data_IF_163380627487
#
_entry.id   IF_163380627487
#
_cell.length_a   1.000
_cell.length_b   1.000
_cell.length_c   1.000
_cell.angle_alpha   90.00
_cell.angle_beta   90.00
_cell.angle_gamma   90.00
#
_symmetry.space_group_name_H-M   'P 1'
#
loop_
_entity.id
_entity.type
_entity.pdbx_description
1 polymer ?
#
# COMPACT_ATOMS: atom_id res chain seq x y z
N UNK A 1 -16.14 4.89 -2.24
CA UNK A 1 -17.22 3.62 -2.04
C UNK A 1 -17.53 2.51 -3.76
N UNK A 2 -17.25 3.79 -4.41
CA UNK A 2 -17.47 2.72 -6.00
C UNK A 2 -16.25 1.94 -6.07
N UNK A 3 -14.92 2.06 -5.74
CA UNK A 3 -13.97 1.03 -5.72
C UNK A 3 -14.01 -0.04 -4.32
N UNK A 4 -14.69 -0.21 -3.19
CA UNK A 4 -14.88 -0.94 -2.47
C UNK A 4 -16.14 -1.46 -2.09
N UNK A 5 -17.35 -1.06 -2.70
CA UNK A 5 -18.53 -1.47 -2.03
C UNK A 5 -18.99 -2.45 -3.26
N UNK A 6 -19.46 -3.23 -3.24
CA UNK A 6 -19.71 -3.85 -5.09
C UNK A 6 -21.17 -3.38 -5.35
N UNK A 7 -22.22 -3.32 -4.25
CA UNK A 7 -23.60 -3.05 -4.83
C UNK A 7 -23.62 -1.62 -4.96
N UNK A 8 -22.51 -0.26 -4.79
CA UNK A 8 -22.44 0.48 -5.23
C UNK A 8 -21.77 0.70 -6.48
N UNK A 9 -20.64 -0.14 -6.67
CA UNK A 9 -20.31 -0.26 -7.51
C UNK A 9 -21.12 -0.60 -9.17
N UNK A 10 -21.79 -1.46 -8.68
CA UNK A 10 -22.98 -2.22 -9.93
C UNK A 10 -23.88 -1.10 -10.37
N UNK A 11 -24.32 -0.44 -9.59
CA UNK A 11 -25.00 0.97 -9.92
C UNK A 11 -24.61 2.08 -10.81
N UNK A 12 -23.32 2.37 -10.33
CA UNK A 12 -22.52 3.44 -10.40
C UNK A 12 -21.14 3.10 -11.81
N UNK A 13 -21.03 2.02 -11.89
CA UNK A 13 -19.74 1.39 -12.89
C UNK A 13 -19.98 0.06 -12.99
N UNK A 14 -20.95 -0.20 -13.49
CA UNK A 14 -21.06 -1.98 -13.89
C UNK A 14 -20.56 -2.52 -14.86
N UNK A 15 -19.60 -1.76 -15.59
CA UNK A 15 -18.78 -3.03 -16.58
C UNK A 15 -17.50 -2.68 -15.90
N UNK A 16 -17.25 -2.07 -15.08
CA UNK A 16 -15.69 -2.18 -14.46
C UNK A 16 -15.18 -3.36 -13.58
N UNK A 17 -14.31 -3.60 -14.78
CA UNK A 17 -13.17 -5.24 -13.87
C UNK A 17 -13.10 -4.66 -12.32
N UNK A 18 -12.72 -3.64 -11.63
CA UNK A 18 -11.99 -3.01 -10.60
C UNK A 18 -13.27 -2.13 -9.44
N UNK A 19 -13.99 -1.88 -9.99
CA UNK A 19 -15.13 -0.97 -8.84
C UNK A 19 -15.84 -2.28 -8.45
N UNK A 20 -15.95 -2.14 -6.75
CA UNK A 20 -16.30 -2.88 -6.48
C UNK A 20 -15.62 -3.77 -5.19
N UNK A 21 -14.60 -4.16 -5.95
CA UNK A 21 -13.42 -5.08 -5.30
C UNK A 21 -11.75 -4.72 -5.86
N UNK A 22 -11.54 -2.98 -5.69
CA UNK A 22 -10.35 -2.97 -5.51
C UNK A 22 -9.21 -3.39 -4.44
N UNK A 23 -8.21 -3.70 -4.44
CA UNK A 23 -7.08 -4.27 -3.38
C UNK A 23 -6.08 -2.98 -3.40
N UNK A 24 -5.98 -2.10 -4.57
CA UNK A 24 -5.39 -1.12 -4.71
C UNK A 24 -5.63 0.05 -4.70
N UNK A 25 -5.24 1.04 -3.62
CA UNK A 25 -5.85 2.74 -3.93
C UNK A 25 -4.96 3.98 -4.70
N UNK A 26 -5.01 4.32 -5.48
CA UNK A 26 -4.32 4.89 -5.63
C UNK A 26 -4.73 6.55 -5.79
N UNK A 27 -4.02 6.98 -5.22
CA UNK A 27 -4.66 9.08 -4.70
C UNK A 27 -4.17 9.78 -5.23
N UNK A 28 -5.21 10.90 -5.83
CA UNK A 28 -4.17 11.95 -6.73
C UNK A 28 -3.65 12.75 -6.29
N UNK A 29 -3.25 12.47 -4.70
CA UNK A 29 -2.77 13.33 -4.21
C UNK A 29 -1.44 13.36 -2.96
N UNK A 30 -0.43 13.79 -2.46
CA UNK A 30 0.31 13.37 -1.16
C UNK A 30 -0.97 13.68 0.05
N UNK A 31 -1.59 14.57 -0.16
CA UNK A 31 -2.59 15.05 0.88
C UNK A 31 -3.57 13.88 1.21
N UNK A 32 -4.39 13.69 0.45
CA UNK A 32 -5.37 12.59 0.32
C UNK A 32 -4.78 11.47 0.84
N UNK A 33 -3.48 10.96 0.00
CA UNK A 33 -3.34 9.83 0.43
C UNK A 33 -2.71 9.56 1.62
N UNK A 34 -1.85 11.12 2.53
CA UNK A 34 -1.23 11.08 3.61
C UNK A 34 -2.64 11.09 5.19
N UNK A 35 -3.84 11.85 4.41
CA UNK A 35 -4.88 11.44 5.69
C UNK A 35 -5.39 10.14 5.28
N UNK A 36 -5.67 9.88 4.63
CA UNK A 36 -6.60 8.47 4.24
C UNK A 36 -5.71 7.17 4.97
N UNK A 37 -4.23 7.35 5.06
CA UNK A 37 -3.45 6.32 5.58
C UNK A 37 -3.02 6.46 6.79
N UNK A 38 -3.40 7.51 7.82
CA UNK A 38 -3.42 7.79 8.93
C UNK A 38 -4.88 7.47 9.47
N UNK A 39 -5.66 8.25 9.28
CA UNK A 39 -7.22 7.57 9.51
C UNK A 39 -7.36 6.43 9.29
N UNK A 40 -7.19 5.45 8.29
CA UNK A 40 -6.77 3.96 8.57
C UNK A 40 -5.97 3.50 9.63
N UNK A 41 -4.93 3.49 10.18
CA UNK A 41 -4.13 3.82 11.19
C UNK A 41 -4.96 3.41 12.14
N UNK A 42 -5.80 5.10 12.87
CA UNK A 42 -6.60 4.73 13.70
C UNK A 42 -7.74 4.17 14.08
N UNK A 43 -8.53 3.45 12.64
CA UNK A 43 -9.46 2.88 12.86
C UNK A 43 -9.67 1.46 12.77
N UNK A 44 -8.27 1.20 11.40
CA UNK A 44 -8.13 -0.63 11.79
C UNK A 44 -7.70 -1.09 13.05
N UNK A 45 -8.07 -1.62 13.72
CA UNK A 45 -7.67 -2.67 14.98
C UNK A 45 -6.21 -4.01 14.72
N UNK A 46 -5.72 -3.24 13.22
CA UNK A 46 -4.72 -4.06 12.49
C UNK A 46 -3.70 -3.19 12.65
N UNK A 47 -2.48 -4.37 11.47
CA UNK A 47 -1.24 -3.42 11.23
C UNK A 47 -1.35 -2.79 10.20
N UNK A 48 -1.07 -1.88 10.21
CA UNK A 48 -0.95 -0.48 9.17
C UNK A 48 1.04 -0.57 8.67
N UNK A 49 1.02 -1.24 7.74
CA UNK A 49 2.84 -1.45 7.18
C UNK A 49 2.64 0.11 5.85
N UNK A 50 3.38 0.92 6.54
CA UNK A 50 3.79 2.44 5.27
C UNK A 50 5.17 2.47 5.03
N UNK A 51 5.16 3.55 4.42
CA UNK A 51 6.64 3.79 3.70
C UNK A 51 7.73 2.51 3.44
N UNK A 52 7.10 2.06 2.26
CA UNK A 52 7.42 1.33 1.36
C UNK A 52 7.59 2.49 -0.02
N UNK A 53 9.28 2.25 0.09
CA UNK A 53 9.56 2.40 -1.60
C UNK A 53 9.74 1.78 -2.44
N UNK A 54 8.74 2.37 -3.88
CA UNK A 54 9.02 2.01 -4.90
C UNK A 54 9.40 2.13 -6.02
N UNK A 55 10.07 1.56 -6.67
CA UNK A 55 10.50 2.65 -8.27
C UNK A 55 12.07 2.85 -7.83
N UNK A 56 12.83 2.26 -6.95
CA UNK A 56 14.06 2.34 -6.72
C UNK A 56 14.94 0.72 -7.40
N UNK A 57 16.73 1.54 -8.02
CA UNK A 57 16.84 -0.32 -8.22
C UNK A 57 17.56 -1.12 -7.01
N UNK A 58 17.16 -1.14 -6.02
CA UNK A 58 16.99 -1.60 -4.68
C UNK A 58 16.03 -1.64 -3.72
N UNK A 59 15.17 -2.51 -3.00
CA UNK A 59 14.07 -1.94 -1.84
C UNK A 59 14.94 -1.17 -0.84
N UNK A 60 14.28 -0.73 -0.61
CA UNK A 60 14.27 0.34 0.96
C UNK A 60 12.86 0.70 1.30
N UNK A 61 13.22 1.46 2.28
CA UNK A 61 11.94 1.93 3.37
C UNK A 61 12.23 2.99 4.36
N UNK A 62 11.41 3.91 4.58
CA UNK A 62 11.58 4.75 5.48
C UNK A 62 10.77 4.86 7.07
N UNK A 63 11.70 4.30 7.98
CA UNK A 63 10.49 4.33 9.21
C UNK A 63 10.98 5.75 9.98
N UNK A 64 9.69 5.68 10.54
CA UNK A 64 9.34 6.54 11.82
C UNK A 64 10.85 6.70 12.95
N UNK A 65 11.16 8.06 13.37
CA UNK A 65 11.79 7.67 14.52
C UNK A 65 11.30 7.46 15.77
N UNK A 66 9.59 7.81 15.26
CA UNK A 66 9.28 7.11 16.88
C UNK A 66 8.30 5.71 16.84
N UNK A 67 9.21 4.82 15.80
CA UNK A 67 9.03 3.39 15.09
C UNK A 67 9.23 2.32 16.51
N UNK A 68 8.57 1.53 16.26
CA UNK A 68 8.97 0.16 17.83
C UNK A 68 9.63 -0.07 17.22
N UNK A 69 11.23 -1.13 17.94
CA UNK A 69 11.46 -2.06 17.40
C UNK A 69 10.94 -3.36 16.63
N UNK A 70 9.66 -3.72 16.83
CA UNK A 70 8.99 -4.57 16.17
C UNK A 70 8.58 -3.50 14.90
N UNK A 71 8.10 -2.74 15.12
CA UNK A 71 7.71 -2.48 12.97
C UNK A 71 8.95 -2.22 12.33
N UNK A 72 10.17 -1.76 13.32
CA UNK A 72 11.50 -1.52 12.27
C UNK A 72 11.80 -3.14 11.65
N UNK A 73 11.92 -4.49 12.62
CA UNK A 73 11.68 -5.43 12.10
C UNK A 73 10.93 -6.26 11.30
N UNK A 74 9.76 -5.90 11.33
CA UNK A 74 8.91 -6.01 10.27
C UNK A 74 9.06 -5.40 8.74
N UNK A 75 9.29 -4.11 8.67
CA UNK A 75 9.78 -3.60 7.71
C UNK A 75 10.80 -3.97 7.24
N UNK A 76 12.02 -4.06 7.69
CA UNK A 76 13.30 -5.30 7.13
C UNK A 76 13.12 -6.08 6.91
N UNK A 77 12.22 -7.31 7.49
CA UNK A 77 11.59 -8.31 6.86
C UNK A 77 10.90 -8.24 5.19
N UNK A 78 10.18 -6.97 5.12
CA UNK A 78 9.34 -6.52 4.11
C UNK A 78 10.15 -6.55 2.50
N UNK A 79 11.01 -5.51 3.26
CA UNK A 79 12.39 -5.23 2.38
C UNK A 79 13.03 -6.40 2.30
N UNK A 80 13.35 -6.65 2.54
CA UNK A 80 14.42 -8.39 2.70
C UNK A 80 13.82 -9.18 1.73
N UNK A 81 12.24 -9.88 1.91
CA UNK A 81 11.98 -10.15 0.81
C UNK A 81 11.32 -9.22 -0.38
N UNK A 82 11.40 -8.43 -0.38
CA UNK A 82 11.34 -7.43 -1.52
C UNK A 82 12.79 -7.64 -3.01
N UNK A 83 13.46 -7.85 -1.53
CA UNK A 83 15.33 -7.99 -2.32
C UNK A 83 15.07 -9.40 -2.90
N UNK A 84 14.76 -10.35 -2.13
CA UNK A 84 14.90 -12.01 -2.63
C UNK A 84 13.94 -11.87 -4.47
N UNK A 85 13.09 -11.10 -4.12
CA UNK A 85 12.00 -11.41 -5.54
C UNK A 85 11.94 -9.89 -5.84
N UNK A 86 12.82 -9.40 -6.37
CA UNK A 86 13.33 -8.22 -6.67
C UNK A 86 13.32 -8.31 -8.63
N UNK A 87 13.36 -9.20 -9.51
CA UNK A 87 13.44 -8.99 -10.56
C UNK A 87 12.26 -9.74 -10.98
N UNK A 88 11.39 -10.69 -10.37
CA UNK A 88 10.26 -11.25 -10.05
C UNK A 88 8.76 -10.07 -10.44
N UNK A 89 8.93 -9.05 -9.31
CA UNK A 89 8.28 -7.94 -8.84
C UNK A 89 8.31 -6.81 -10.02
N UNK A 90 9.44 -6.53 -10.53
CA UNK A 90 10.22 -5.79 -11.49
C UNK A 90 10.89 -6.39 -12.76
N UNK A 91 10.18 -7.20 -14.05
CA UNK A 91 10.81 -7.27 -14.73
C UNK A 91 10.86 -6.30 -15.88
N UNK A 92 12.35 -6.02 -16.14
CA UNK A 92 12.94 -5.33 -16.92
C UNK A 92 13.30 -3.85 -16.21
N UNK A 93 13.65 -4.04 -14.25
CA UNK A 93 14.61 -3.63 -13.98
C UNK A 93 15.73 -3.50 -14.23
N UNK A 94 17.26 -2.91 -14.42
CA UNK A 94 18.33 -2.97 -15.20
C UNK A 94 18.83 -3.20 -13.89
#
# INVERSE_FOLDING_TARGET
>A
DTALVPEVALRKLPRSKVAGQANVLVFPDLHSANIAVKLMMHLVHSRVYAALLLGLNRPAASVSRGSTSTAIFNMAVLVGAQAINYHELYPGAI
#
